data_IF_139312091648
#
_entry.id   IF_139312091648
#
_cell.length_a   1.000
_cell.length_b   1.000
_cell.length_c   1.000
_cell.angle_alpha   90.00
_cell.angle_beta   90.00
_cell.angle_gamma   90.00
#
_symmetry.space_group_name_H-M   'P 1'
#
loop_
_entity.id
_entity.type
_entity.pdbx_description
1 polymer ?
#
# COMPACT_ATOMS: atom_id res chain seq x y z
N UNK A 1 13.72 1.78 -3.01
CA UNK A 1 12.59 2.54 -3.39
C UNK A 1 12.13 2.28 -4.13
N UNK A 2 10.56 2.20 -4.65
CA UNK A 2 9.88 1.60 -5.83
C UNK A 2 9.03 2.96 -6.02
N UNK A 3 8.69 2.83 -7.24
CA UNK A 3 7.77 4.20 -7.38
C UNK A 3 7.21 3.86 -8.96
N UNK A 4 5.77 3.90 -9.02
CA UNK A 4 5.33 4.21 -10.39
C UNK A 4 5.86 5.50 -10.92
N UNK A 5 5.77 5.16 -12.69
CA UNK A 5 5.93 5.49 -13.96
C UNK A 5 5.34 7.44 -13.98
N UNK A 6 4.38 7.05 -13.39
CA UNK A 6 3.50 8.44 -13.24
C UNK A 6 3.26 8.47 -11.94
N UNK A 7 4.44 9.12 -10.84
CA UNK A 7 4.44 9.21 -9.50
C UNK A 7 5.87 10.79 -9.83
N UNK A 8 5.01 11.79 -9.13
CA UNK A 8 5.84 12.79 -8.87
C UNK A 8 6.62 13.22 -7.85
N UNK A 9 7.77 13.69 -7.72
CA UNK A 9 7.65 14.66 -6.04
C UNK A 9 7.48 15.89 -6.26
N UNK A 10 6.96 15.93 -4.75
CA UNK A 10 5.80 17.42 -4.99
C UNK A 10 6.93 18.28 -3.75
N UNK A 11 6.00 18.99 -3.26
CA UNK A 11 6.20 20.23 -2.07
C UNK A 11 7.46 20.02 -1.32
N UNK A 12 7.83 18.90 -0.48
CA UNK A 12 8.98 18.60 0.25
C UNK A 12 9.89 17.61 0.09
N UNK A 13 10.69 17.30 0.33
CA UNK A 13 11.60 16.37 0.50
C UNK A 13 11.29 15.39 1.48
N UNK A 14 11.33 13.56 1.44
CA UNK A 14 10.79 13.11 2.09
C UNK A 14 11.52 13.39 3.77
N UNK A 15 12.75 13.84 3.90
CA UNK A 15 13.64 14.01 5.00
C UNK A 15 13.23 15.53 6.02
N UNK A 16 12.06 16.27 5.25
CA UNK A 16 11.26 17.07 5.97
C UNK A 16 9.73 16.00 6.69
N UNK A 17 9.72 14.98 5.76
CA UNK A 17 8.20 14.04 6.94
C UNK A 17 9.00 13.65 7.72
N UNK A 18 10.35 12.62 7.79
CA UNK A 18 10.86 11.89 8.47
C UNK A 18 11.78 12.53 9.63
N UNK A 19 11.03 12.67 11.05
CA UNK A 19 11.56 13.20 12.27
C UNK A 19 13.18 12.25 12.27
N UNK A 20 13.86 12.81 12.71
CA UNK A 20 15.52 12.38 12.65
C UNK A 20 15.67 11.18 13.43
N UNK A 21 15.20 11.00 14.34
CA UNK A 21 15.02 9.61 15.21
C UNK A 21 14.30 8.69 14.35
N UNK A 22 13.18 9.07 13.68
CA UNK A 22 12.71 7.62 13.19
C UNK A 22 13.13 7.15 12.01
N UNK A 23 14.25 8.60 11.04
CA UNK A 23 15.10 7.77 9.77
C UNK A 23 15.93 6.70 10.09
N UNK A 24 16.62 6.72 11.63
CA UNK A 24 17.25 5.15 11.74
C UNK A 24 16.69 4.09 12.58
N UNK A 25 15.50 4.34 12.96
CA UNK A 25 14.32 3.61 13.26
C UNK A 25 13.73 2.49 11.98
N UNK A 26 13.20 3.20 10.68
CA UNK A 26 12.26 3.04 10.13
C UNK A 26 13.20 2.17 9.23
N UNK A 27 12.24 0.88 8.75
CA UNK A 27 12.82 -0.25 7.83
C UNK A 27 12.07 -0.54 6.75
N UNK A 28 10.71 0.17 6.62
CA UNK A 28 9.62 -0.06 5.90
C UNK A 28 8.89 1.36 5.88
N UNK A 29 8.62 2.38 5.22
CA UNK A 29 7.89 3.43 4.71
C UNK A 29 6.87 3.49 3.71
N UNK A 30 5.48 3.22 3.74
CA UNK A 30 4.68 3.58 3.61
C UNK A 30 3.84 4.53 3.40
N UNK A 31 2.69 5.33 2.73
CA UNK A 31 1.83 6.24 2.90
C UNK A 31 0.13 5.48 2.88
N UNK A 32 -0.94 6.32 3.56
CA UNK A 32 -2.25 5.64 3.29
C UNK A 32 -2.78 6.30 1.81
N UNK A 33 -3.52 5.71 0.85
CA UNK A 33 -4.16 5.87 -0.30
C UNK A 33 -5.50 6.07 0.19
N UNK A 34 -6.51 5.11 1.40
CA UNK A 34 -7.55 5.08 1.56
C UNK A 34 -7.71 5.56 3.14
N UNK A 35 -7.26 6.68 3.74
CA UNK A 35 -7.83 6.58 4.86
C UNK A 35 -8.96 6.90 5.39
N UNK A 36 -9.41 5.68 5.22
CA UNK A 36 -11.31 5.23 5.79
C UNK A 36 -11.03 4.81 7.17
N UNK A 37 -12.06 5.42 7.99
CA UNK A 37 -12.19 5.22 9.39
C UNK A 37 -12.79 3.63 9.91
N UNK A 38 -12.09 3.25 11.06
CA UNK A 38 -12.66 1.85 11.57
C UNK A 38 -14.24 1.73 11.03
N UNK A 39 -14.85 0.80 10.72
CA UNK A 39 -16.47 0.39 11.02
C UNK A 39 -16.75 -0.75 12.03
N UNK A 40 -15.64 -1.84 11.87
CA UNK A 40 -15.90 -2.70 12.32
C UNK A 40 -14.31 -3.86 12.77
N UNK A 41 -14.47 -4.79 13.27
CA UNK A 41 -13.70 -6.00 13.51
C UNK A 41 -13.08 -6.74 13.01
N UNK A 42 -13.90 -7.01 11.59
CA UNK A 42 -13.66 -7.85 10.81
C UNK A 42 -12.76 -7.89 9.85
N UNK A 43 -12.58 -6.23 9.36
CA UNK A 43 -12.12 -5.71 8.20
C UNK A 43 -10.91 -4.44 8.67
N UNK A 44 -10.01 -4.24 8.13
CA UNK A 44 -8.48 -3.13 8.14
C UNK A 44 -9.09 -2.07 6.75
N UNK A 45 -9.81 -1.18 7.28
CA UNK A 45 -10.38 -0.54 5.61
C UNK A 45 -9.63 0.49 5.31
N UNK A 46 -8.66 0.96 5.85
CA UNK A 46 -7.59 1.55 5.55
C UNK A 46 -6.21 0.86 4.49
N UNK A 47 -5.93 1.77 3.76
CA UNK A 47 -4.84 0.87 2.39
C UNK A 47 -4.52 1.82 2.79
N UNK A 48 -2.58 0.86 2.38
CA UNK A 48 -1.32 1.77 1.75
C UNK A 48 -1.20 1.66 0.10
N UNK A 49 -1.12 2.69 -0.28
CA UNK A 49 -0.41 2.76 -1.57
C UNK A 49 0.44 1.84 -2.28
N UNK A 50 0.40 1.21 -2.90
CA UNK A 50 1.44 0.24 -3.77
C UNK A 50 2.19 0.90 -4.81
N UNK A 51 1.93 1.82 -5.33
CA UNK A 51 2.78 3.08 -6.37
C UNK A 51 3.35 3.79 -5.80
N UNK A 52 4.11 3.77 -4.40
CA UNK A 52 5.44 4.21 -4.02
C UNK A 52 5.79 3.83 -2.08
N UNK A 53 7.00 2.63 -2.36
CA UNK A 53 7.14 1.84 -1.36
C UNK A 53 9.06 2.37 -0.78
N UNK A 54 9.17 2.75 -0.05
CA UNK A 54 10.36 2.18 0.64
C UNK A 54 10.80 1.04 1.64
N UNK A 55 12.04 0.13 1.60
CA UNK A 55 11.94 -0.79 2.15
C UNK A 55 13.36 -1.12 2.25
N UNK A 56 14.07 -1.68 3.94
CA UNK A 56 15.30 -2.20 3.58
C UNK A 56 15.41 -3.55 2.49
N UNK A 57 16.17 -3.77 1.99
CA UNK A 57 16.36 -5.35 1.64
C UNK A 57 15.87 -6.35 2.19
N UNK A 58 15.11 -7.30 1.92
CA UNK A 58 14.75 -8.62 2.42
C UNK A 58 14.44 -8.40 4.40
N UNK A 59 13.25 -7.40 4.35
CA UNK A 59 13.06 -7.00 5.29
C UNK A 59 12.07 -7.81 5.81
N UNK A 60 11.34 -8.26 7.29
CA UNK A 60 9.77 -8.91 7.50
C UNK A 60 8.55 -8.35 6.67
N UNK A 61 8.46 -7.50 6.93
CA UNK A 61 7.12 -6.67 6.26
C UNK A 61 6.96 -7.17 4.65
N UNK A 62 7.78 -6.71 3.80
CA UNK A 62 8.18 -6.98 2.35
C UNK A 62 8.16 -8.85 2.28
N UNK A 63 8.75 -9.42 2.67
CA UNK A 63 9.11 -11.13 2.78
C UNK A 63 7.61 -11.57 3.00
N UNK A 64 6.82 -11.07 4.54
CA UNK A 64 5.17 -11.20 4.73
C UNK A 64 4.50 -11.26 3.71
N UNK A 65 4.82 -10.16 2.68
CA UNK A 65 3.60 -10.08 1.43
C UNK A 65 4.20 -10.99 0.75
N UNK A 66 5.33 -11.66 0.51
CA UNK A 66 5.87 -12.52 -0.64
C UNK A 66 5.17 -13.14 -0.64
N UNK A 67 5.10 -13.77 0.88
CA UNK A 67 4.77 -15.04 1.58
C UNK A 67 3.13 -15.41 1.34
N UNK A 68 2.38 -14.44 1.49
CA UNK A 68 0.72 -14.63 1.45
C UNK A 68 0.68 -14.50 0.30
N UNK A 69 1.57 -13.60 -1.04
CA UNK A 69 0.96 -13.69 -2.42
C UNK A 69 1.44 -15.36 -2.78
N UNK A 70 2.16 -16.23 -2.24
CA UNK A 70 2.24 -17.40 -2.91
C UNK A 70 1.22 -18.25 -2.30
N UNK A 71 0.64 -18.11 -0.87
CA UNK A 71 -0.14 -19.01 -0.38
C UNK A 71 -1.25 -18.92 -0.85
N UNK A 72 -1.81 -17.80 -1.53
CA UNK A 72 -2.98 -17.27 -2.12
C UNK A 72 -2.86 -17.24 -3.60
N UNK A 73 -1.76 -17.62 -4.03
CA UNK A 73 -1.54 -17.82 -5.21
C UNK A 73 -1.99 -19.51 -5.64
N UNK A 74 -0.77 -19.97 -4.80
CA UNK A 74 -1.28 -21.95 -4.72
C UNK A 74 -2.99 -22.49 -4.69
N UNK A 75 -3.45 -21.05 -3.78
CA UNK A 75 -5.02 -21.42 -3.14
C UNK A 75 -6.13 -21.35 -4.51
N UNK A 76 -5.64 -19.87 -5.21
CA UNK A 76 -6.09 -19.91 -6.81
C UNK A 76 -6.10 -21.87 -7.44
N UNK A 77 -4.57 -21.47 -7.76
CA UNK A 77 -4.40 -22.80 -8.27
C UNK A 77 -5.09 -23.90 -8.35
N UNK A 78 -5.39 -24.38 -7.07
CA UNK A 78 -5.66 -25.34 -6.44
C UNK A 78 -7.51 -25.52 -6.61
N UNK A 79 -7.80 -24.26 -6.42
CA UNK A 79 -9.53 -24.21 -7.12
C UNK A 79 -9.78 -24.39 -8.48
N UNK A 80 -8.69 -23.89 -9.31
CA UNK A 80 -8.69 -24.04 -11.18
C UNK A 80 -8.42 -25.38 -11.20
N UNK A 81 -7.68 -26.21 -10.08
CA UNK A 81 -7.03 -27.76 -10.51
C UNK A 81 -5.95 -27.29 -12.09
N UNK A 82 -5.14 -26.36 -11.81
CA UNK A 82 -3.93 -25.86 -12.34
C UNK A 82 -2.77 -25.72 -11.93
N UNK A 83 -1.58 -25.85 -12.39
CA UNK A 83 -0.36 -24.93 -11.71
C UNK A 83 -0.21 -23.87 -11.11
N UNK A 84 0.47 -23.05 -10.99
CA UNK A 84 0.81 -21.83 -10.53
C UNK A 84 0.89 -21.16 -11.82
N UNK A 85 1.72 -21.51 -12.68
CA UNK A 85 2.10 -20.69 -14.25
C UNK A 85 0.47 -21.15 -14.96
N UNK A 86 -0.01 -21.93 -14.75
CA UNK A 86 -1.39 -21.79 -15.36
C UNK A 86 -2.52 -21.21 -14.71
N UNK A 87 -2.03 -20.32 -13.79
CA UNK A 87 -3.23 -19.29 -13.17
C UNK A 87 -3.41 -18.20 -14.44
N UNK A 88 -4.69 -17.78 -14.91
CA UNK A 88 -5.03 -16.55 -15.76
C UNK A 88 -5.89 -15.51 -14.79
N UNK A 89 -6.03 -14.20 -15.80
CA UNK A 89 -6.10 -13.43 -14.50
C UNK A 89 -7.71 -13.35 -14.68
N UNK A 90 -8.71 -14.33 -15.52
CA UNK A 90 -10.22 -14.44 -15.13
C UNK A 90 -10.29 -15.63 -13.82
N UNK A 91 -9.49 -16.08 -13.70
CA UNK A 91 -9.17 -16.75 -12.41
C UNK A 91 -9.32 -15.90 -11.17
N UNK A 92 -8.63 -15.42 -11.19
CA UNK A 92 -8.33 -14.26 -10.17
C UNK A 92 -9.41 -13.55 -9.14
N UNK A 93 -10.23 -13.71 -8.50
CA UNK A 93 -11.82 -13.06 -8.40
C UNK A 93 -11.27 -11.48 -7.92
N UNK A 94 -10.27 -11.25 -6.97
CA UNK A 94 -9.88 -9.75 -7.05
C UNK A 94 -8.42 -9.09 -7.11
N UNK A 95 -8.34 -8.64 -8.09
CA UNK A 95 -6.35 -8.76 -8.40
C UNK A 95 -5.50 -7.53 -6.90
N UNK A 96 -6.51 -6.75 -6.08
CA UNK A 96 -6.10 -6.09 -5.03
C UNK A 96 -6.23 -6.72 -4.20
N UNK A 97 -6.65 -7.95 -4.33
CA UNK A 97 -6.94 -8.54 -2.65
C UNK A 97 -5.88 -9.83 -2.78
N UNK A 98 -5.22 -9.90 -4.12
CA UNK A 98 -3.93 -10.98 -4.41
C UNK A 98 -2.64 -10.30 -4.51
N UNK A 99 -2.47 -9.41 -4.98
CA UNK A 99 -0.95 -8.56 -5.05
C UNK A 99 -1.45 -7.77 -4.91
N UNK A 100 -2.33 -6.91 -5.21
CA UNK A 100 -2.65 -5.28 -4.96
C UNK A 100 -2.11 -4.65 -3.56
N UNK A 101 -2.67 -3.32 -3.38
CA UNK A 101 -2.28 -2.59 -2.12
C UNK A 101 -3.37 -3.55 -1.05
N UNK A 102 -4.57 -3.91 -1.54
CA UNK A 102 -5.18 -4.25 -0.07
C UNK A 102 -4.39 -5.79 0.90
N UNK A 103 -3.80 -6.42 -0.09
CA UNK A 103 -3.08 -7.45 -0.32
C UNK A 103 -1.69 -7.34 1.08
N UNK A 104 -1.08 -6.06 0.58
CA UNK A 104 0.56 -5.89 0.98
C UNK A 104 -0.18 -4.75 2.33
N UNK A 105 -1.20 -4.00 2.43
CA UNK A 105 -1.77 -3.93 3.97
C UNK A 105 -1.86 -4.84 4.70
N UNK A 106 -2.93 -5.83 4.55
CA UNK A 106 -2.93 -6.98 5.50
C UNK A 106 -1.38 -7.52 5.75
N UNK A 107 -1.02 -7.75 4.97
CA UNK A 107 0.41 -8.65 5.35
C UNK A 107 1.52 -7.62 6.35
N UNK A 108 1.65 -6.71 5.90
CA UNK A 108 2.15 -5.87 6.95
C UNK A 108 1.68 -5.55 8.40
N UNK A 109 0.09 -5.42 8.25
CA UNK A 109 -0.68 -5.67 9.27
C UNK A 109 -0.66 -6.61 10.24
N UNK A 110 -0.66 -7.87 9.31
CA UNK A 110 -0.21 -9.41 10.15
C UNK A 110 0.95 -9.49 10.95
N UNK A 111 2.07 -9.42 9.92
CA UNK A 111 3.45 -9.37 10.44
C UNK A 111 4.09 -8.00 11.66
N UNK A 112 3.49 -7.07 11.70
CA UNK A 112 2.83 -6.35 12.67
C UNK A 112 2.26 -7.00 13.93
N UNK A 113 1.41 -7.18 14.09
CA UNK A 113 0.37 -8.28 14.74
C UNK A 113 1.28 -9.19 15.79
N UNK A 114 2.11 -9.74 14.99
CA UNK A 114 3.14 -10.95 15.45
C UNK A 114 4.13 -10.30 16.30
N UNK A 115 4.49 -8.95 16.23
CA UNK A 115 5.67 -8.59 16.51
C UNK A 115 5.29 -8.14 18.12
N UNK A 116 3.93 -7.41 17.46
CA UNK A 116 3.28 -6.14 19.16
C UNK A 116 2.51 -7.16 19.90
N UNK A 117 2.20 -8.31 19.90
CA UNK A 117 1.61 -9.26 20.18
C UNK A 117 0.30 -8.52 20.48
N UNK A 118 -0.42 -8.24 19.46
CA UNK A 118 -1.40 -7.64 19.59
C UNK A 118 -2.41 -7.40 17.90
N UNK A 119 -3.52 -7.42 18.21
CA UNK A 119 -4.18 -6.97 17.12
C UNK A 119 -4.52 -5.25 16.56
N UNK A 120 -3.65 -5.44 15.58
CA UNK A 120 -3.80 -3.21 14.66
C UNK A 120 -5.23 -3.77 13.87
N UNK A 121 -5.59 -2.54 13.96
CA UNK A 121 -6.95 -1.93 13.25
C UNK A 121 -6.87 -0.66 12.47
N UNK A 122 -7.68 0.03 12.12
CA UNK A 122 -7.80 1.45 11.50
C UNK A 122 -7.53 2.55 12.30
N UNK A 123 -8.05 2.26 13.75
CA UNK A 123 -7.94 2.80 15.09
C UNK A 123 -6.83 3.38 15.16
N UNK A 124 -5.70 2.28 14.62
CA UNK A 124 -4.31 2.50 15.05
C UNK A 124 -3.55 3.15 13.51
N UNK A 125 -3.96 3.02 12.93
CA UNK A 125 -3.13 3.49 11.64
C UNK A 125 -3.84 4.85 10.40
N UNK A 126 -5.18 4.97 10.82
CA UNK A 126 -5.31 6.21 10.01
C UNK A 126 -5.85 7.32 10.75
N UNK A 127 -6.57 8.18 9.85
CA UNK A 127 -6.29 9.81 10.72
C UNK A 127 -5.30 10.49 11.32
N UNK A 128 -3.86 10.31 10.83
CA UNK A 128 -2.72 10.89 10.70
C UNK A 128 -2.66 12.42 10.04
N UNK A 129 -1.99 13.26 11.18
CA UNK A 129 -1.75 14.19 10.88
C UNK A 129 -0.02 14.59 10.45
N UNK A 130 0.30 13.71 10.85
CA UNK A 130 1.93 13.29 10.95
C UNK A 130 2.63 12.05 10.81
N UNK A 131 3.39 11.79 10.20
CA UNK A 131 4.00 10.62 10.47
C UNK A 131 4.14 9.42 11.64
N UNK A 132 3.81 8.77 11.65
CA UNK A 132 3.76 7.70 12.50
C UNK A 132 4.49 6.47 12.23
N UNK A 133 5.29 5.94 13.37
CA UNK A 133 6.41 4.77 13.53
C UNK A 133 5.40 3.95 14.38
N UNK A 134 5.37 2.75 13.57
CA UNK A 134 4.34 1.86 14.73
C UNK A 134 5.81 0.58 14.72
N UNK A 135 6.33 -0.15 15.67
CA UNK A 135 7.51 -0.32 15.83
C UNK A 135 8.77 0.18 14.62
N UNK A 136 8.98 -0.35 13.38
CA UNK A 136 9.66 0.17 12.34
C UNK A 136 9.16 0.26 10.83
N UNK A 137 8.02 0.73 10.89
CA UNK A 137 7.24 0.68 9.90
C UNK A 137 6.68 2.33 10.53
N UNK A 138 7.17 3.35 9.15
CA UNK A 138 7.17 4.77 9.36
C UNK A 138 5.46 4.90 8.11
N UNK A 139 4.65 5.11 8.76
CA UNK A 139 3.52 5.33 7.88
C UNK A 139 2.98 7.09 7.97
N UNK A 140 3.05 7.52 6.24
CA UNK A 140 2.63 9.10 5.99
C UNK A 140 1.03 8.96 6.16
N UNK A 141 0.59 10.38 6.21
CA UNK A 141 -0.61 10.47 6.24
C UNK A 141 -1.32 10.49 4.45
N UNK A 142 -2.56 10.21 4.40
CA UNK A 142 -3.23 10.33 3.24
C UNK A 142 -2.48 11.98 2.31
N UNK A 143 -2.25 12.76 2.76
CA UNK A 143 -2.15 13.99 2.03
C UNK A 143 0.05 13.78 1.19
N UNK A 144 0.25 12.62 2.05
CA UNK A 144 1.62 12.87 1.99
C UNK A 144 1.79 12.25 0.17
N UNK A 145 0.97 10.90 0.12
CA UNK A 145 0.81 9.76 -1.07
C UNK A 145 -0.43 9.81 -1.74
N UNK A 146 -1.34 10.44 -1.57
CA UNK A 146 -2.24 10.43 -2.37
C UNK A 146 -3.50 11.73 -2.26
N UNK A 147 -3.21 12.74 -1.77
CA UNK A 147 -3.55 14.18 -1.45
C UNK A 147 -4.90 14.31 -2.55
N UNK A 148 -4.93 14.00 -3.67
CA UNK A 148 -6.43 13.81 -4.88
C UNK A 148 -7.21 12.80 -4.10
N UNK A 149 -7.01 11.31 -3.80
CA UNK A 149 -8.17 10.86 -3.41
C UNK A 149 -8.61 11.10 -1.62
N UNK A 150 -7.73 12.37 -1.12
CA UNK A 150 -8.26 11.88 0.72
C UNK A 150 -8.71 13.41 0.40
N UNK A 151 -9.42 13.60 -0.69
CA UNK A 151 -9.77 15.43 -1.13
C UNK A 151 -9.24 16.92 -0.63
N UNK A 152 -7.72 16.63 -0.69
CA UNK A 152 -6.75 17.52 -0.62
C UNK A 152 -7.04 18.12 0.89
N UNK A 153 -6.97 17.49 1.99
CA UNK A 153 -7.07 17.67 3.18
C UNK A 153 -6.04 18.44 3.82
N UNK A 154 -6.23 19.71 4.00
CA UNK A 154 -5.24 20.67 4.63
C UNK A 154 -4.25 21.11 6.10
N UNK A 155 -4.82 19.88 6.89
CA UNK A 155 -4.30 19.23 8.27
C UNK A 155 -3.01 18.29 8.04
N UNK A 156 -3.01 17.37 7.27
CA UNK A 156 -1.95 16.62 6.94
C UNK A 156 -0.71 16.71 6.36
N UNK A 157 0.00 17.80 6.36
CA UNK A 157 1.18 18.15 5.98
C UNK A 157 1.34 18.61 4.78
N UNK A 158 2.56 18.51 4.07
CA UNK A 158 2.23 19.01 2.89
C UNK A 158 2.63 17.82 1.61
N UNK A 159 2.16 17.97 1.08
CA UNK A 159 2.34 16.39 -0.01
C UNK A 159 3.98 16.16 -0.64
N UNK A 160 3.96 14.89 -0.58
CA UNK A 160 5.30 14.30 -0.77
C UNK A 160 5.20 13.70 -1.89
N UNK A 161 4.20 13.13 -2.61
CA UNK A 161 4.52 12.74 -4.37
C UNK A 161 2.71 12.66 -4.50
N UNK A 162 2.80 13.11 -5.79
CA UNK A 162 1.39 13.09 -6.55
C UNK A 162 1.58 11.67 -7.57
N UNK A 163 0.47 11.13 -7.25
CA UNK A 163 0.36 9.91 -8.38
C UNK A 163 -0.87 10.31 -9.53
N UNK A 164 -0.79 10.41 -10.86
CA UNK A 164 -1.33 11.02 -11.69
C UNK A 164 -1.97 10.30 -12.64
N UNK A 165 -2.07 8.78 -11.89
CA UNK A 165 -3.39 7.94 -12.97
C UNK A 165 -3.00 7.91 -14.10
N UNK A 166 -2.33 8.36 -15.09
CA UNK A 166 -2.23 8.59 -16.08
C UNK A 166 -2.33 7.65 -16.78
N UNK A 167 -2.02 6.32 -16.03
CA UNK A 167 -2.23 4.92 -16.90
C UNK A 167 -1.58 4.73 -18.13
N UNK A 168 -0.83 5.41 -18.67
CA UNK A 168 -0.14 5.36 -20.38
C UNK A 168 0.10 4.11 -20.67
N UNK A 169 0.56 3.21 -19.75
CA UNK A 169 0.92 2.04 -20.40
C UNK A 169 -0.06 0.99 -20.57
N UNK A 170 -1.60 1.22 -19.96
CA UNK A 170 -2.25 0.10 -19.39
C UNK A 170 -2.96 -0.34 -21.10
N UNK A 171 -2.95 0.90 -22.32
CA UNK A 171 -3.48 0.33 -23.65
C UNK A 171 -3.28 1.05 -24.33
N UNK A 172 -3.11 1.12 -25.70
CA UNK A 172 -2.55 2.04 -27.01
C UNK A 172 -3.07 3.19 -27.50
N UNK A 173 -4.26 4.04 -26.47
CA UNK A 173 -4.53 5.10 -26.60
C UNK A 173 -3.87 6.09 -25.17
N UNK A 174 -2.57 5.11 -24.37
CA UNK A 174 -2.82 5.63 -23.24
C UNK A 174 -3.60 6.22 -22.16
N UNK A 175 -4.33 6.38 -20.90
CA UNK A 175 -5.20 6.84 -20.42
C UNK A 175 -5.53 5.55 -19.26
N UNK A 176 -6.56 6.17 -18.22
CA UNK A 176 -7.28 5.39 -17.73
C UNK A 176 -8.65 5.05 -18.13
N UNK A 177 -9.08 6.28 -19.13
CA UNK A 177 -10.11 6.26 -19.76
C UNK A 177 -10.69 5.34 -21.17
N UNK A 178 -8.97 4.68 -21.23
CA UNK A 178 -8.91 3.51 -22.74
C UNK A 178 -9.95 2.25 -22.23
N UNK A 179 -10.76 1.91 -21.89
CA UNK A 179 -10.99 0.43 -21.43
C UNK A 179 -11.16 -0.11 -22.53
N UNK A 180 -10.73 -1.46 -23.31
CA UNK A 180 -10.92 -2.08 -24.33
C UNK A 180 -12.48 -2.59 -23.37
N UNK A 181 -13.61 -1.91 -25.01
CA UNK A 181 -14.93 -3.13 -24.47
C UNK A 181 -14.70 -4.17 -24.88
N UNK A 182 -14.69 -5.33 -23.98
CA UNK A 182 -14.73 -6.70 -24.28
C UNK A 182 -15.98 -7.09 -24.41
#
# INVERSE_FOLDING_TARGET
>A
MWMDLDVSCDEVPIDRWVLKGYREAANLVVGLEFDWPWENDNFLYAQFASWMIIAKPHFLYMMQVIDDILVDADEVARQHNVSIDGIRIDMIPQVVDLTGPKRMTWSIAKSLNRILERELDDRHITGLRSAKLIHDVLILPGNAFAASQSSVPKDQGPVLVSYHYAGTWKNKMGGEEGKPTV
#
